data_IF_294668821175
#
_entry.id   IF_294668821175
#
_cell.length_a   1.000
_cell.length_b   1.000
_cell.length_c   1.000
_cell.angle_alpha   90.00
_cell.angle_beta   90.00
_cell.angle_gamma   90.00
#
_symmetry.space_group_name_H-M   'P 1'
#
loop_
_entity.id
_entity.type
_entity.pdbx_description
1 polymer ?
#
# COMPACT_ATOMS: atom_id res chain seq x y z
N UNK A 1 -25.71 48.00 -18.95
CA UNK A 1 -25.07 49.01 -17.55
C UNK A 1 -24.43 46.90 -17.04
N UNK A 2 -23.26 46.63 -16.98
CA UNK A 2 -22.19 45.35 -17.13
C UNK A 2 -23.30 44.64 -15.77
N UNK A 3 -23.73 43.28 -16.12
CA UNK A 3 -23.11 42.08 -15.12
C UNK A 3 -22.13 41.45 -15.26
N UNK A 4 -21.88 41.81 -13.64
CA UNK A 4 -20.04 41.16 -12.96
C UNK A 4 -20.48 39.33 -12.81
N UNK A 5 -20.09 39.03 -14.05
CA UNK A 5 -20.04 37.19 -14.11
C UNK A 5 -18.71 36.95 -12.54
N UNK A 6 -18.62 36.86 -11.60
CA UNK A 6 -17.50 36.43 -10.76
C UNK A 6 -17.90 34.96 -10.94
N UNK A 7 -16.32 34.54 -11.85
CA UNK A 7 -15.94 33.43 -11.83
C UNK A 7 -14.91 33.28 -10.66
N UNK A 8 -15.60 32.43 -9.79
CA UNK A 8 -14.91 31.57 -8.05
C UNK A 8 -14.15 30.40 -8.75
N UNK A 9 -13.05 30.61 -9.65
CA UNK A 9 -12.09 29.03 -9.91
C UNK A 9 -11.65 28.73 -8.49
N UNK A 10 -12.83 27.65 -8.26
CA UNK A 10 -12.38 26.46 -7.14
C UNK A 10 -10.77 26.21 -7.10
N UNK A 11 -9.77 26.08 -6.75
CA UNK A 11 -8.68 25.71 -7.01
C UNK A 11 -8.96 24.16 -6.36
N UNK A 12 -9.32 23.07 -7.47
CA UNK A 12 -8.98 21.33 -7.21
C UNK A 12 -7.55 21.15 -6.99
N UNK A 13 -7.12 20.76 -5.96
CA UNK A 13 -5.77 20.38 -5.62
C UNK A 13 -5.66 19.40 -5.45
N UNK A 14 -5.35 19.10 -6.73
CA UNK A 14 -4.85 17.50 -8.01
C UNK A 14 -4.12 16.61 -6.81
N UNK A 15 -4.95 15.23 -6.44
CA UNK A 15 -3.82 14.46 -5.54
C UNK A 15 -3.06 13.62 -6.68
N UNK A 16 -2.50 14.00 -7.84
CA UNK A 16 -1.67 13.59 -8.83
C UNK A 16 -0.38 13.55 -8.31
N UNK A 17 0.21 13.84 -7.30
CA UNK A 17 1.57 12.72 -6.94
C UNK A 17 1.94 11.90 -5.77
N UNK A 18 0.68 11.75 -5.23
CA UNK A 18 0.41 10.61 -4.50
C UNK A 18 0.55 9.09 -5.43
N UNK A 19 -0.53 9.32 -6.53
CA UNK A 19 -0.67 8.05 -7.54
C UNK A 19 0.82 7.10 -7.93
N UNK A 20 1.54 8.25 -8.22
CA UNK A 20 2.79 7.55 -9.18
C UNK A 20 3.82 6.62 -8.29
N UNK A 21 3.71 6.89 -6.65
CA UNK A 21 4.04 6.48 -5.41
C UNK A 21 3.87 4.84 -5.49
N UNK A 22 2.70 4.86 -5.61
CA UNK A 22 1.70 3.27 -5.58
C UNK A 22 1.79 2.41 -6.70
N UNK A 23 2.29 3.24 -7.88
CA UNK A 23 1.54 2.35 -9.40
C UNK A 23 2.80 1.22 -9.41
N UNK A 24 3.86 0.79 -8.70
CA UNK A 24 4.73 -0.22 -8.85
C UNK A 24 4.01 -1.28 -7.89
N UNK A 25 3.74 -0.84 -6.92
CA UNK A 25 3.68 -1.72 -5.88
C UNK A 25 1.78 -2.54 -6.53
N UNK A 26 1.12 -1.66 -6.53
CA UNK A 26 -0.12 -1.55 -6.89
C UNK A 26 -0.32 -2.34 -8.32
N UNK A 27 0.81 -2.23 -9.06
CA UNK A 27 1.10 -3.10 -10.43
C UNK A 27 1.67 -4.29 -10.04
N UNK A 28 2.21 -4.56 -9.00
CA UNK A 28 2.93 -5.85 -8.05
C UNK A 28 1.37 -6.98 -8.04
N UNK A 29 0.61 -6.03 -6.78
CA UNK A 29 -0.35 -6.46 -6.22
C UNK A 29 -1.81 -7.03 -7.42
N UNK A 30 -2.16 -6.69 -8.51
CA UNK A 30 -2.85 -7.07 -9.56
C UNK A 30 -2.29 -7.81 -9.86
N UNK A 31 -1.28 -7.95 -10.83
CA UNK A 31 -0.45 -8.58 -11.97
C UNK A 31 0.07 -9.75 -11.39
N UNK A 32 1.01 -9.84 -10.95
CA UNK A 32 1.39 -10.79 -9.70
C UNK A 32 1.17 -11.34 -8.87
N UNK A 33 0.11 -10.66 -7.98
CA UNK A 33 -0.45 -11.77 -6.96
C UNK A 33 -2.08 -11.96 -7.11
N UNK A 34 -2.42 -10.83 -8.54
CA UNK A 34 -4.11 -11.57 -8.71
C UNK A 34 -5.33 -11.00 -7.69
N UNK A 35 -4.61 -10.11 -7.31
CA UNK A 35 -5.20 -9.45 -5.85
C UNK A 35 -6.59 -8.05 -6.42
N UNK A 36 -7.52 -8.16 -5.75
CA UNK A 36 -8.03 -6.69 -5.59
C UNK A 36 -7.40 -5.66 -5.12
N UNK A 37 -7.53 -4.57 -5.58
CA UNK A 37 -6.67 -3.57 -5.47
C UNK A 37 -6.99 -1.96 -5.82
N UNK A 38 -7.20 -1.41 -4.42
CA UNK A 38 -7.82 0.14 -4.06
C UNK A 38 -6.77 0.85 -3.74
N UNK A 39 -6.45 2.01 -4.35
CA UNK A 39 -5.49 3.08 -4.07
C UNK A 39 -5.69 4.36 -4.00
N UNK A 40 -5.52 4.53 -2.65
CA UNK A 40 -5.96 6.27 -2.07
C UNK A 40 -4.57 7.06 -1.76
N UNK A 41 -4.77 8.32 -2.22
CA UNK A 41 -4.00 9.32 -1.83
C UNK A 41 -3.69 9.36 -0.46
N UNK A 42 -2.73 10.12 0.36
CA UNK A 42 -2.59 9.80 1.67
C UNK A 42 -1.68 11.01 2.22
N UNK A 43 -1.53 11.39 3.68
CA UNK A 43 -0.74 12.07 4.36
C UNK A 43 -0.32 10.64 5.34
N UNK A 44 0.93 10.24 5.13
CA UNK A 44 1.74 9.25 6.28
C UNK A 44 2.11 9.82 7.40
N UNK A 45 1.96 9.35 8.39
CA UNK A 45 2.76 9.59 9.77
C UNK A 45 4.13 8.85 9.36
N UNK A 46 5.22 9.02 8.70
CA UNK A 46 6.29 8.26 8.64
C UNK A 46 7.35 7.97 9.57
N UNK A 47 7.23 6.99 10.89
CA UNK A 47 7.91 6.94 12.19
C UNK A 47 9.26 6.85 11.60
N UNK A 48 9.61 6.08 10.46
CA UNK A 48 11.29 5.99 10.37
C UNK A 48 11.85 7.29 9.67
N UNK A 49 11.58 8.53 9.18
CA UNK A 49 11.78 9.17 9.03
C UNK A 49 11.31 10.38 10.15
N UNK A 50 10.14 10.36 10.96
CA UNK A 50 9.58 11.20 11.73
C UNK A 50 9.22 12.40 11.14
N UNK A 51 8.82 12.14 10.03
CA UNK A 51 8.00 13.27 9.26
C UNK A 51 6.46 12.84 8.65
N UNK A 52 5.90 13.55 8.73
CA UNK A 52 4.30 13.39 7.63
C UNK A 52 4.37 13.94 6.49
N UNK A 53 4.41 12.32 5.76
CA UNK A 53 4.94 12.87 4.41
C UNK A 53 3.72 12.44 3.45
N UNK A 54 3.24 13.48 2.24
CA UNK A 54 2.32 12.59 1.25
C UNK A 54 2.69 11.58 0.69
N UNK A 55 1.92 10.31 0.28
CA UNK A 55 2.12 8.82 -0.23
C UNK A 55 1.05 8.79 -0.67
N UNK A 56 0.84 7.62 -0.61
CA UNK A 56 -0.55 6.96 -0.67
C UNK A 56 -0.51 5.52 -0.24
N UNK A 57 -1.94 5.06 0.38
CA UNK A 57 -2.27 3.34 0.68
C UNK A 57 -2.59 2.75 -0.37
N UNK A 58 -2.61 1.70 -0.22
CA UNK A 58 -3.26 0.24 -0.80
C UNK A 58 -3.76 -0.62 -0.29
N UNK A 59 -5.11 -0.74 -0.31
CA UNK A 59 -5.55 -1.85 0.49
C UNK A 59 -6.19 -3.35 -0.32
N UNK A 60 -5.53 -4.08 -0.64
CA UNK A 60 -5.67 -4.85 -1.55
C UNK A 60 -6.42 -6.43 -0.74
N UNK A 61 -6.91 -7.12 -1.26
CA UNK A 61 -7.87 -8.29 -1.16
C UNK A 61 -7.47 -9.38 -2.03
N UNK A 62 -6.82 -10.80 -1.44
CA UNK A 62 -6.31 -11.72 -1.96
C UNK A 62 -6.80 -13.49 -1.41
N UNK A 63 -6.67 -13.96 -2.36
CA UNK A 63 -7.17 -15.98 -2.02
C UNK A 63 -5.62 -16.51 -1.61
N UNK A 64 -5.77 -17.55 -0.93
CA UNK A 64 -4.81 -18.28 -0.62
C UNK A 64 -4.97 -19.78 -0.23
N UNK A 65 -4.63 -21.04 -0.37
CA UNK A 65 -4.88 -22.05 -0.18
C UNK A 65 -4.12 -22.49 1.19
N UNK A 66 -2.84 -21.95 1.38
CA UNK A 66 -1.81 -22.16 2.15
C UNK A 66 -2.10 -21.91 3.64
N UNK A 67 -3.05 -21.34 3.98
CA UNK A 67 -3.21 -20.19 5.23
C UNK A 67 -2.52 -18.78 5.26
N UNK A 68 -3.20 -17.90 5.78
CA UNK A 68 -2.38 -16.82 5.85
C UNK A 68 -0.47 -16.70 6.16
N UNK A 69 -0.58 -17.33 7.34
CA UNK A 69 0.96 -17.08 7.96
C UNK A 69 2.22 -17.95 6.66
N UNK A 70 2.06 -18.74 6.09
CA UNK A 70 2.74 -19.20 4.76
C UNK A 70 2.74 -18.21 3.80
N UNK A 71 1.57 -17.77 3.68
CA UNK A 71 1.47 -16.81 2.14
C UNK A 71 2.25 -15.48 2.70
N UNK A 72 1.87 -14.95 4.02
CA UNK A 72 2.22 -14.16 4.32
C UNK A 72 4.41 -14.01 3.84
N UNK A 73 5.24 -15.07 4.21
CA UNK A 73 6.03 -15.45 4.06
C UNK A 73 6.40 -15.70 2.83
N UNK A 74 5.84 -16.36 1.71
CA UNK A 74 5.58 -16.58 0.22
C UNK A 74 5.99 -15.25 -0.14
N UNK A 75 4.75 -14.23 0.46
CA UNK A 75 4.54 -12.73 -0.27
C UNK A 75 5.58 -11.88 -0.29
N UNK A 76 6.55 -12.10 0.94
CA UNK A 76 8.04 -11.24 0.96
C UNK A 76 9.13 -11.42 -0.19
N UNK A 77 8.89 -12.94 -0.31
CA UNK A 77 9.79 -13.33 -0.96
C UNK A 77 9.33 -12.89 -2.06
N UNK A 78 8.22 -13.05 -2.99
CA UNK A 78 7.72 -12.35 -4.36
C UNK A 78 8.51 -11.08 -4.31
N UNK A 79 7.86 -10.31 -3.51
CA UNK A 79 8.54 -8.89 -3.34
C UNK A 79 10.07 -9.07 -3.46
N UNK A 80 10.73 -9.79 -2.84
CA UNK A 80 12.40 -9.48 -3.42
C UNK A 80 12.25 -10.27 -4.89
N UNK A 81 12.11 -11.24 -5.52
CA UNK A 81 12.21 -11.53 -6.27
C UNK A 81 11.63 -10.96 -7.96
N UNK A 82 10.14 -9.50 -6.78
CA UNK A 82 10.01 -8.47 -8.40
C UNK A 82 10.89 -7.77 -8.56
N UNK A 83 12.29 -7.39 -7.70
CA UNK A 83 13.51 -6.63 -7.88
C UNK A 83 13.58 -5.26 -6.50
N UNK A 84 12.46 -5.52 -5.34
CA UNK A 84 12.42 -4.70 -4.42
C UNK A 84 13.07 -4.62 -3.55
N UNK A 85 13.95 -4.16 -3.47
CA UNK A 85 15.13 -3.90 -2.17
C UNK A 85 14.55 -3.64 -0.57
N UNK A 86 15.26 -4.45 -0.34
CA UNK A 86 14.57 -4.26 1.29
C UNK A 86 15.12 -3.06 2.15
N UNK A 87 14.81 -2.24 2.44
CA UNK A 87 15.06 -0.99 3.33
C UNK A 87 14.64 -1.05 5.07
N UNK A 88 15.60 -2.10 5.63
CA UNK A 88 15.40 -2.35 7.14
C UNK A 88 15.77 -1.68 7.93
N UNK A 89 14.78 -1.55 8.84
CA UNK A 89 14.28 -0.46 9.62
C UNK A 89 15.10 -0.79 11.21
N UNK A 90 15.23 0.08 11.88
CA UNK A 90 16.37 0.46 12.93
C UNK A 90 15.49 -0.80 13.88
N UNK A 91 14.22 -1.13 14.10
CA UNK A 91 13.41 -1.92 15.08
C UNK A 91 12.95 -3.01 14.71
N UNK A 92 12.64 -3.66 13.58
CA UNK A 92 12.05 -4.44 12.37
C UNK A 92 12.65 -6.14 13.57
N UNK A 93 11.42 -6.33 13.98
CA UNK A 93 10.90 -7.67 14.51
C UNK A 93 11.63 -8.53 13.68
N UNK A 94 11.90 -10.26 14.24
CA UNK A 94 12.50 -11.05 13.21
C UNK A 94 11.67 -11.72 12.62
N UNK A 95 10.23 -11.69 12.84
CA UNK A 95 8.81 -12.40 12.56
C UNK A 95 7.82 -11.40 12.53
N UNK A 96 8.18 -10.05 11.97
CA UNK A 96 7.31 -8.73 11.84
C UNK A 96 6.73 -8.94 10.78
N UNK A 97 5.40 -8.78 10.87
CA UNK A 97 4.07 -8.78 9.93
C UNK A 97 4.22 -7.82 8.91
N UNK A 98 4.89 -6.72 8.29
CA UNK A 98 4.92 -5.50 8.16
C UNK A 98 6.31 -5.10 7.93
N UNK A 99 6.99 -5.15 6.81
CA UNK A 99 8.32 -4.74 5.94
C UNK A 99 8.15 -3.56 5.00
N UNK A 100 9.55 -3.29 5.21
CA UNK A 100 9.60 -1.66 4.16
C UNK A 100 10.61 -2.27 2.57
N UNK A 101 10.25 -2.18 1.46
CA UNK A 101 11.22 -2.20 0.42
C UNK A 101 10.84 -1.14 -0.07
N UNK A 102 12.18 -0.99 -1.11
CA UNK A 102 12.60 0.23 -1.89
C UNK A 102 11.79 -0.64 -3.82
N UNK A 103 11.78 0.44 -4.39
CA UNK A 103 11.94 0.46 -5.78
C UNK A 103 11.53 2.07 -6.58
N UNK A 104 12.67 2.35 -7.31
CA UNK A 104 13.05 3.73 -7.89
C UNK A 104 12.40 4.35 -6.69
N UNK A 105 11.88 5.64 -6.76
CA UNK A 105 11.64 6.66 -5.95
C UNK A 105 10.65 6.68 -5.04
N UNK A 106 10.44 5.16 -4.17
CA UNK A 106 9.17 4.94 -3.48
C UNK A 106 9.85 4.25 -2.67
N UNK A 107 9.65 4.34 -0.99
CA UNK A 107 9.66 3.19 -0.33
C UNK A 107 8.11 2.96 0.50
N UNK A 108 7.58 1.66 0.00
CA UNK A 108 6.24 0.41 0.51
C UNK A 108 6.73 -0.07 1.46
N UNK A 109 5.76 0.43 2.14
CA UNK A 109 5.69 -0.64 4.10
C UNK A 109 4.65 -1.56 3.78
N UNK A 110 5.12 -2.65 3.39
CA UNK A 110 3.85 -3.70 3.21
C UNK A 110 3.30 -4.55 4.53
N UNK A 111 2.33 -4.70 4.75
CA UNK A 111 1.77 -4.80 5.87
C UNK A 111 0.85 -6.17 5.40
N UNK A 112 1.18 -7.71 5.58
CA UNK A 112 0.08 -8.78 5.04
C UNK A 112 -0.56 -9.07 6.33
N UNK A 113 -1.85 -9.19 6.26
CA UNK A 113 -2.94 -9.78 7.13
C UNK A 113 -3.95 -10.62 6.84
N UNK A 114 -4.54 -11.30 7.98
CA UNK A 114 -5.89 -12.17 7.54
C UNK A 114 -7.04 -11.54 8.18
N UNK A 115 -7.76 -12.35 9.72
CA UNK A 115 -8.75 -11.69 9.99
C UNK A 115 -8.58 -10.74 10.64
N UNK A 116 -7.60 -9.82 10.65
CA UNK A 116 -8.11 -8.67 11.96
C UNK A 116 -8.29 -7.32 10.62
N UNK A 117 -9.31 -7.35 10.76
CA UNK A 117 -9.83 -5.93 9.21
C UNK A 117 -9.46 -4.57 9.67
N UNK A 118 -8.98 -3.59 8.93
CA UNK A 118 -8.24 -3.10 9.31
C UNK A 118 -10.22 -1.69 9.17
N UNK A 119 -11.22 -2.45 8.45
CA UNK A 119 -12.79 -1.67 8.84
C UNK A 119 -13.06 -0.36 8.22
N UNK A 120 -12.58 -0.38 6.69
CA UNK A 120 -12.49 0.85 5.78
C UNK A 120 -13.12 0.45 4.65
N UNK A 121 -14.23 1.49 4.15
CA UNK A 121 -14.23 0.99 2.65
C UNK A 121 -13.39 1.17 1.46
N UNK A 122 -12.26 1.01 1.74
CA UNK A 122 -11.27 0.61 1.05
C UNK A 122 -11.16 -1.02 0.88
N UNK A 123 -11.39 -1.37 2.02
CA UNK A 123 -10.97 -2.82 2.85
C UNK A 123 -12.33 -3.73 1.50
N UNK A 124 -13.68 -3.05 2.35
CA UNK A 124 -14.85 -3.48 2.19
C UNK A 124 -14.88 -3.50 0.43
N UNK A 125 -14.43 -2.59 -0.40
CA UNK A 125 -14.06 -2.33 -1.73
C UNK A 125 -13.24 -3.31 -2.70
N UNK A 126 -12.62 -3.60 -1.55
CA UNK A 126 -11.16 -4.86 -1.81
C UNK A 126 -12.54 -6.18 -2.05
N UNK A 127 -12.54 -6.27 -0.94
CA UNK A 127 -13.18 -8.07 -0.72
C UNK A 127 -14.16 -7.76 -1.33
N UNK A 128 -15.39 -7.03 -1.85
CA UNK A 128 -16.21 -7.01 -2.46
C UNK A 128 -16.20 -7.64 -4.13
N UNK A 129 -14.74 -6.83 -4.32
CA UNK A 129 -14.10 -7.32 -5.75
C UNK A 129 -13.50 -8.48 -5.86
N UNK A 130 -13.18 -9.14 -4.75
CA UNK A 130 -12.28 -10.78 -4.56
C UNK A 130 -13.34 -11.41 -4.25
N UNK A 131 -13.47 -12.58 -5.24
CA UNK A 131 -13.96 -13.99 -5.73
C UNK A 131 -12.92 -14.66 -5.34
N UNK A 132 -13.35 -15.41 -3.98
CA UNK A 132 -12.68 -16.73 -3.62
C UNK A 132 -12.47 -17.96 -4.53
N UNK A 133 -11.94 -18.36 -5.00
CA UNK A 133 -11.44 -20.28 -5.49
C UNK A 133 -11.74 -21.38 -4.48
N UNK A 134 -12.26 -22.02 -4.43
CA UNK A 134 -12.77 -23.43 -3.70
C UNK A 134 -11.70 -23.38 -2.48
N UNK A 135 -11.46 -23.84 -1.74
CA UNK A 135 -10.54 -23.69 -0.61
C UNK A 135 -9.42 -22.61 -0.29
N UNK A 136 -9.84 -21.51 -1.03
CA UNK A 136 -8.94 -20.09 -0.14
C UNK A 136 -9.32 -19.84 0.63
N UNK A 137 -8.22 -18.98 1.68
CA UNK A 137 -8.74 -18.23 2.89
C UNK A 137 -8.16 -16.77 2.04
N UNK A 138 -9.14 -16.04 2.60
CA UNK A 138 -8.99 -14.77 2.30
C UNK A 138 -7.57 -14.02 3.11
N UNK A 139 -7.00 -13.45 2.46
CA UNK A 139 -5.77 -12.47 3.14
C UNK A 139 -5.56 -11.16 2.32
N UNK A 140 -5.21 -10.79 3.06
CA UNK A 140 -5.39 -8.84 3.00
C UNK A 140 -3.38 -8.27 2.65
N UNK A 141 -3.27 -7.11 1.62
CA UNK A 141 -2.21 -6.59 2.22
C UNK A 141 -2.65 -4.94 2.29
N UNK A 142 -1.88 -4.41 3.17
CA UNK A 142 -1.76 -3.25 2.98
C UNK A 142 -0.44 -2.50 3.26
N UNK A 143 -0.53 -1.58 1.86
CA UNK A 143 0.30 -0.64 1.62
C UNK A 143 0.65 0.52 1.75
N UNK A 144 1.56 1.00 2.21
CA UNK A 144 2.09 2.63 2.67
C UNK A 144 3.23 2.80 1.88
N UNK A 145 3.03 4.12 0.63
CA UNK A 145 3.83 4.35 0.09
C UNK A 145 4.27 5.97 0.40
N UNK A 146 6.02 6.05 0.29
CA UNK A 146 6.26 7.60 0.21
C UNK A 146 7.35 7.80 -0.43
N UNK A 147 7.92 9.18 -0.65
CA UNK A 147 9.49 9.00 -1.39
C UNK A 147 10.22 8.55 -0.58
N UNK A 148 10.93 7.68 -1.60
CA UNK A 148 12.74 7.35 -0.81
C UNK A 148 13.09 7.86 -0.31
N UNK A 149 13.90 7.59 0.92
CA UNK A 149 14.15 8.36 2.12
C UNK A 149 15.15 7.44 2.79
N UNK A 150 16.26 8.44 3.32
CA UNK A 150 17.17 7.81 4.71
C UNK A 150 16.09 7.62 5.87
N UNK A 151 16.65 6.71 6.54
CA UNK A 151 16.32 6.87 7.97
C UNK A 151 16.72 7.78 8.79
N UNK A 152 15.56 8.65 9.43
CA UNK A 152 16.39 9.10 10.52
C UNK A 152 17.27 8.17 11.51
N UNK A 153 18.22 9.02 12.09
CA UNK A 153 19.22 8.77 12.71
C UNK A 153 18.52 8.47 14.10
N UNK A 154 18.98 7.59 14.74
CA UNK A 154 18.59 6.66 16.14
C UNK A 154 18.09 7.57 17.27
#
# INVERSE_FOLDING_TARGET
MNLFVLLTTVATVSPVQAQPLCADAAAFLRTDRQMSVVVEADTLDDWRTRRKLTGCRITAAGGTVRGVQPEAVAFYERVRTAGWVRTPEPYDAPNEASLRFRMGKADCLFNVYGDAMLMTDAEDRADAAKSLGAGETRYHVYVMCVPAMPAAPR
#
